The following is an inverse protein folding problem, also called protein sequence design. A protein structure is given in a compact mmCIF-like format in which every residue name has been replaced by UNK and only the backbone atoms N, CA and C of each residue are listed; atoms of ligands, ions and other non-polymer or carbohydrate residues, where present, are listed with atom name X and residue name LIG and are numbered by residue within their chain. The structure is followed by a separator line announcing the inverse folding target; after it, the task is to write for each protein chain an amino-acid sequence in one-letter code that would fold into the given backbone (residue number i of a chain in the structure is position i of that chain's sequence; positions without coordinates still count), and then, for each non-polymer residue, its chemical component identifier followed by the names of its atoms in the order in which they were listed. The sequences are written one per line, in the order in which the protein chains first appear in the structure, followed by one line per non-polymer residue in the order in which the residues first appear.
data_IF_085092563734
#
_entry.id   IF_085092563734
#
_cell.length_a   1.000
_cell.length_b   1.000
_cell.length_c   1.000
_cell.angle_alpha   90.00
_cell.angle_beta   90.00
_cell.angle_gamma   90.00
#
_symmetry.space_group_name_H-M   'P 1'
#
loop_
_entity.id
_entity.type
_entity.pdbx_description
1 polymer ?
#
# COMPACT_ATOMS: atom_id res chain seq x y z
N UNK A 1 1.92 -11.92 0.52
CA UNK A 1 1.83 -11.72 -1.44
C UNK A 1 0.69 -12.06 -1.84
N UNK A 2 -1.04 -12.36 -1.44
CA UNK A 2 -2.03 -12.36 -1.92
C UNK A 2 -2.45 -11.54 -2.42
N UNK A 3 -1.93 -9.99 -1.97
CA UNK A 3 -2.25 -9.09 -2.36
C UNK A 3 -1.27 -8.51 -3.77
N UNK A 4 -0.14 -9.03 -3.82
CA UNK A 4 0.48 -8.87 -5.23
C UNK A 4 -0.25 -10.14 -6.50
N UNK A 5 -0.85 -10.88 -6.14
CA UNK A 5 -1.58 -11.65 -6.68
C UNK A 5 -2.89 -11.24 -6.90
N UNK A 6 -3.83 -10.86 -6.57
CA UNK A 6 -4.86 -9.95 -6.91
C UNK A 6 -4.51 -9.14 -7.70
N UNK A 7 -3.48 -7.85 -7.24
CA UNK A 7 -3.08 -7.01 -8.32
C UNK A 7 -2.70 -7.33 -9.65
N UNK A 8 -2.20 -8.88 -9.99
CA UNK A 8 -1.54 -8.83 -11.05
C UNK A 8 -3.33 -9.73 -12.24
N UNK A 9 -4.01 -10.02 -11.40
CA UNK A 9 -5.49 -10.58 -12.36
C UNK A 9 -6.02 -8.65 -12.48
N UNK A 10 -6.52 -7.71 -11.09
CA UNK A 10 -6.64 -6.67 -11.85
C UNK A 10 -6.18 -5.75 -13.14
N UNK A 11 -4.73 -5.56 -12.98
CA UNK A 11 -3.72 -5.41 -14.06
C UNK A 11 -4.29 -5.99 -15.50
N UNK A 12 -4.50 -7.22 -15.40
CA UNK A 12 -5.09 -8.06 -16.67
C UNK A 12 -5.93 -7.60 -16.97
N UNK A 13 -7.13 -7.48 -16.44
CA UNK A 13 -8.41 -7.34 -16.47
C UNK A 13 -8.88 -6.09 -16.77
N UNK A 14 -7.89 -4.85 -16.45
CA UNK A 14 -8.14 -3.38 -16.57
C UNK A 14 -7.18 -2.83 -18.17
N UNK A 15 -8.33 -3.04 -19.18
CA UNK A 15 -7.19 -2.75 -20.73
C UNK A 15 -7.06 -1.46 -20.93
N UNK A 16 -7.57 -0.35 -20.32
CA UNK A 16 -7.38 1.09 -20.36
C UNK A 16 -5.78 1.19 -19.71
N UNK A 17 -5.03 1.95 -20.84
CA UNK A 17 -3.85 2.48 -20.46
C UNK A 17 -3.87 3.37 -19.70
N UNK A 18 -3.99 3.22 -18.01
CA UNK A 18 -3.87 4.22 -17.06
C UNK A 18 -2.72 4.41 -16.19
N UNK A 19 -1.73 5.43 -15.87
CA UNK A 19 -0.37 5.50 -15.14
C UNK A 19 -0.72 4.78 -13.71
N UNK A 20 -1.78 4.68 -12.91
CA UNK A 20 -2.34 4.65 -11.78
C UNK A 20 -1.98 3.00 -11.79
N UNK A 21 -2.63 2.26 -13.01
CA UNK A 21 -2.37 0.63 -13.06
C UNK A 21 -0.74 0.07 -13.18
N UNK A 22 -0.04 1.18 -13.85
CA UNK A 22 1.73 0.94 -13.65
C UNK A 22 2.11 1.08 -12.54
N UNK A 23 1.74 2.28 -12.11
CA UNK A 23 1.96 2.15 -10.44
C UNK A 23 1.63 1.85 -9.13
N UNK A 24 0.43 1.05 -9.60
CA UNK A 24 -0.22 0.26 -8.63
C UNK A 24 0.92 -1.20 -8.80
N UNK A 25 1.04 -1.76 -9.97
CA UNK A 25 1.72 -3.30 -9.99
C UNK A 25 3.18 -2.83 -9.57
N UNK A 26 3.51 -1.91 -10.44
CA UNK A 26 5.24 -2.02 -9.63
C UNK A 26 5.42 -1.60 -7.76
N UNK A 27 4.38 -0.09 -7.13
CA UNK A 27 4.24 -0.72 -6.02
C UNK A 27 3.61 -1.68 -5.15
N UNK A 28 3.04 -2.73 -5.94
CA UNK A 28 2.42 -3.94 -4.96
C UNK A 28 3.79 -4.86 -5.09
N UNK A 29 4.56 -5.28 -6.28
CA UNK A 29 6.11 -5.82 -6.12
C UNK A 29 6.92 -4.89 -5.48
N UNK A 30 6.93 -3.55 -5.70
CA UNK A 30 7.94 -3.01 -4.05
C UNK A 30 7.75 -3.81 -2.45
N UNK A 31 6.55 -3.70 -2.19
CA UNK A 31 5.95 -4.22 -0.87
C UNK A 31 7.24 -5.25 -0.75
N UNK A 32 6.97 -6.99 -1.05
CA UNK A 32 7.64 -7.47 -0.52
C UNK A 32 9.01 -7.65 -0.87
N UNK A 33 9.60 -7.00 -1.90
CA UNK A 33 10.85 -6.69 -2.50
C UNK A 33 11.43 -6.13 -0.69
N UNK A 34 11.07 -5.03 -0.41
CA UNK A 34 11.87 -3.83 0.42
C UNK A 34 11.66 -5.28 1.78
N UNK A 35 10.38 -5.59 2.32
CA UNK A 35 10.38 -6.54 3.07
C UNK A 35 11.83 -7.39 3.46
N UNK A 36 12.30 -8.10 2.20
CA UNK A 36 12.83 -9.09 1.95
C UNK A 36 13.91 -8.41 2.33
N UNK A 37 14.72 -7.83 1.43
CA UNK A 37 16.06 -6.56 1.42
C UNK A 37 16.02 -5.96 3.39
N UNK A 38 15.56 -5.67 3.75
CA UNK A 38 15.49 -5.56 5.23
C UNK A 38 15.78 -7.01 6.08
N UNK A 39 15.14 -7.83 5.54
CA UNK A 39 15.42 -8.99 6.32
C UNK A 39 17.02 -9.61 6.33
N UNK A 40 17.71 -9.32 5.40
CA UNK A 40 19.02 -9.08 4.78
C UNK A 40 20.06 -7.94 5.18
N UNK A 41 19.91 -7.16 5.86
CA UNK A 41 20.47 -5.84 6.90
C UNK A 41 21.22 -6.19 8.06
N UNK A 42 21.98 -5.82 8.03
CA UNK A 42 22.92 -5.94 10.11
C UNK A 42 22.54 -5.12 11.09
N UNK A 43 22.16 -3.59 10.03
CA UNK A 43 22.11 -2.37 11.09
C UNK A 43 20.40 -2.48 11.30
N UNK A 44 19.99 -2.15 12.60
CA UNK A 44 18.89 -1.40 12.47
C UNK A 44 18.21 -0.12 11.60
N UNK A 45 19.30 0.93 11.85
CA UNK A 45 18.96 1.79 10.87
C UNK A 45 18.22 1.32 9.32
N UNK A 46 19.55 0.49 8.79
CA UNK A 46 19.25 0.43 7.34
C UNK A 46 17.86 -0.32 7.75
N UNK A 47 17.50 -1.63 8.16
CA UNK A 47 16.29 -2.21 8.21
C UNK A 47 15.25 -1.43 8.01
N UNK A 48 15.08 -0.63 9.14
CA UNK A 48 14.24 0.31 9.40
C UNK A 48 13.73 1.18 8.04
N UNK A 49 14.83 1.42 7.05
CA UNK A 49 14.77 2.41 5.96
C UNK A 49 13.91 1.70 4.78
N UNK A 50 14.38 0.37 4.51
CA UNK A 50 13.54 -0.92 4.18
C UNK A 50 12.36 -1.23 4.26
N UNK A 51 12.08 -0.78 5.28
CA UNK A 51 10.53 -0.79 5.76
C UNK A 51 9.92 0.16 5.68
N UNK A 52 10.25 1.54 5.75
CA UNK A 52 9.60 3.15 6.15
C UNK A 52 9.33 2.45 3.95
N UNK A 53 10.47 2.36 2.96
CA UNK A 53 9.96 2.29 1.87
C UNK A 53 8.98 1.22 1.74
N UNK A 54 8.71 -0.37 2.00
CA UNK A 54 7.60 -0.77 2.04
C UNK A 54 6.39 0.15 2.43
N UNK A 55 6.44 0.20 3.43
CA UNK A 55 5.14 1.17 4.25
C UNK A 55 4.38 2.87 3.37
N UNK A 56 5.80 2.89 2.63
CA UNK A 56 5.39 4.24 1.31
C UNK A 56 4.73 3.60 0.42
N UNK A 57 5.21 2.56 -0.08
CA UNK A 57 4.78 1.45 -1.18
C UNK A 57 3.34 0.99 -1.21
N UNK A 58 3.17 0.67 -0.08
CA UNK A 58 1.26 -0.05 0.83
C UNK A 58 0.28 1.14 0.68
N UNK A 59 0.57 2.37 1.23
CA UNK A 59 -0.18 3.40 1.10
C UNK A 59 0.01 4.09 -0.19
N UNK A 60 0.86 3.73 -1.12
CA UNK A 60 0.56 4.26 -2.46
C UNK A 60 -0.68 3.54 -3.52
N UNK A 61 0.13 2.14 -2.84
CA UNK A 61 -1.41 1.32 -3.58
C UNK A 61 -2.78 1.76 -3.19
N UNK A 62 -2.99 1.91 -1.80
CA UNK A 62 -4.04 2.44 -1.34
C UNK A 62 -4.77 3.45 -2.17
N UNK A 63 -3.80 4.80 -2.36
CA UNK A 63 -4.07 5.52 -3.47
C UNK A 63 -4.49 5.36 -4.80
N UNK A 64 -3.69 4.71 -5.58
CA UNK A 64 -3.57 4.16 -6.35
C UNK A 64 -5.02 3.56 -7.04
N UNK A 65 -5.04 2.42 -6.07
CA UNK A 65 -6.41 2.13 -6.20
C UNK A 65 -7.85 3.09 -6.12
N UNK A 66 -7.71 4.25 -5.44
CA UNK A 66 -8.55 5.35 -5.36
C UNK A 66 -9.00 6.39 -6.69
N UNK A 67 -7.69 6.31 -7.36
CA UNK A 67 -7.59 6.97 -8.61
C UNK A 67 -8.20 6.31 -9.64
N UNK A 68 -7.51 4.82 -9.53
CA UNK A 68 -8.68 4.05 -10.43
C UNK A 68 -10.29 3.88 -10.45
N UNK A 69 -10.75 3.75 -9.14
CA UNK A 69 -11.94 4.17 -8.35
C UNK A 69 -12.92 5.30 -9.15
N UNK A 70 -11.94 6.35 -8.74
CA UNK A 70 -12.21 7.73 -9.71
C UNK A 70 -12.64 7.76 -10.82
N UNK A 71 -11.43 7.35 -11.50
CA UNK A 71 -11.87 7.33 -13.24
C UNK A 71 -12.84 6.46 -13.57
N UNK A 72 -13.26 5.29 -12.57
CA UNK A 72 -13.92 4.50 -13.03
C UNK A 72 -13.65 3.40 -13.60
N UNK A 73 -12.29 3.22 -13.88
CA UNK A 73 -11.67 1.96 -14.27
C UNK A 73 -12.23 0.61 -13.63
N UNK A 74 -12.57 0.70 -12.17
CA UNK A 74 -12.59 -0.36 -11.35
C UNK A 74 -13.73 0.07 -10.22
N UNK A 75 -14.87 -0.73 -9.81
CA UNK A 75 -15.71 -0.28 -8.53
C UNK A 75 -15.11 -0.13 -6.94
N UNK A 76 -15.89 0.41 -6.77
CA UNK A 76 -15.29 0.83 -4.80
C UNK A 76 -15.33 -0.80 -4.06
N UNK A 77 -16.37 -1.29 -4.22
CA UNK A 77 -16.80 -2.27 -3.80
C UNK A 77 -15.83 -3.49 -4.07
N UNK A 78 -15.26 -3.80 -5.28
CA UNK A 78 -14.16 -4.94 -5.45
C UNK A 78 -12.90 -4.23 -4.92
N UNK A 79 -12.62 -3.11 -4.62
CA UNK A 79 -11.14 -2.91 -4.17
C UNK A 79 -11.07 -3.36 -2.33
N UNK A 80 -12.70 -3.67 -1.60
CA UNK A 80 -12.57 -3.47 -0.31
C UNK A 80 -11.30 -4.75 0.30
N UNK A 81 -11.79 -5.80 -0.19
CA UNK A 81 -10.82 -6.79 0.52
C UNK A 81 -9.50 -6.61 0.24
N UNK A 82 -9.17 -5.71 -0.36
CA UNK A 82 -7.44 -5.18 -1.43
C UNK A 82 -7.20 -4.36 -0.17
N UNK A 83 -8.23 -3.52 0.12
CA UNK A 83 -8.03 -2.33 0.91
C UNK A 83 -7.57 -3.08 2.32
N UNK A 84 -9.02 -4.17 2.72
CA UNK A 84 -8.40 -4.91 4.21
C UNK A 84 -6.99 -5.07 4.45
N UNK A 85 -6.59 -5.88 3.36
CA UNK A 85 -5.16 -6.49 3.10
C UNK A 85 -4.07 -5.39 2.82
N UNK A 86 -3.85 -4.08 2.10
CA UNK A 86 -3.51 -3.23 2.45
C UNK A 86 -3.25 -2.94 3.84
N UNK A 87 -4.44 -2.20 4.55
CA UNK A 87 -4.37 -2.24 6.18
C UNK A 87 -3.51 -2.93 6.87
N UNK A 88 -3.87 -4.16 6.89
CA UNK A 88 -2.70 -5.72 7.68
C UNK A 88 -1.40 -5.23 7.61
N UNK A 89 -0.98 -5.09 6.28
CA UNK A 89 0.20 -5.03 5.61
C UNK A 89 0.98 -3.82 5.96
N UNK A 90 0.23 -2.32 6.23
CA UNK A 90 0.73 -0.90 6.51
C UNK A 90 0.88 -1.45 8.28
N UNK A 91 -0.07 -2.13 9.28
CA UNK A 91 0.13 -2.25 10.44
C UNK A 91 1.27 -3.02 11.17
N UNK A 92 1.55 -4.49 10.24
CA UNK A 92 2.50 -5.29 10.56
C UNK A 92 3.68 -4.37 10.21
N UNK A 93 3.90 -3.42 8.91
CA UNK A 93 5.17 -2.87 8.47
C UNK A 93 5.59 -1.56 9.57
N UNK A 94 4.38 -0.99 10.29
CA UNK A 94 4.49 -0.59 11.33
C UNK A 94 5.34 -1.30 12.92
N UNK A 95 4.55 -2.28 13.28
CA UNK A 95 4.80 -2.97 13.85
C UNK A 95 6.42 -3.49 14.20
N UNK A 96 6.72 -3.56 12.69
CA UNK A 96 8.50 -3.52 12.56
C UNK A 96 9.05 -2.69 12.55
N UNK A 97 8.57 -1.74 12.41
CA UNK A 97 9.01 -0.30 12.22
C UNK A 97 9.64 -0.25 13.94
N UNK A 98 8.31 -0.12 15.03
CA UNK A 98 8.39 0.15 15.94
C UNK A 98 9.93 -0.68 17.05
N UNK A 99 9.86 -1.89 16.57
CA UNK A 99 11.01 -2.56 16.84
C UNK A 99 12.28 -2.49 16.79
N UNK A 100 12.43 -1.56 15.70
CA UNK A 100 13.82 -1.37 15.52
C UNK A 100 14.39 0.40 15.23
N UNK A 101 12.87 1.48 15.65
CA UNK A 101 12.96 2.75 16.04
C UNK A 101 13.80 2.92 17.28
N UNK A 102 13.64 1.94 18.31
CA UNK A 102 14.11 1.88 19.67
C UNK A 102 13.96 3.19 20.70
N UNK A 103 12.12 3.23 20.73
CA UNK A 103 11.21 4.21 21.82
C UNK A 103 11.16 4.90 20.75
N UNK A 104 10.05 5.49 19.95
CA UNK A 104 9.42 6.77 20.42
C UNK A 104 8.14 6.58 19.78
N UNK A 105 7.09 6.86 20.41
CA UNK A 105 5.18 6.36 20.52
C UNK A 105 5.32 7.52 19.08
N UNK A 106 3.87 6.98 17.96
CA UNK A 106 3.28 8.20 17.45
C UNK A 106 3.73 7.75 16.02
N UNK A 107 3.42 6.79 15.43
CA UNK A 107 3.79 5.89 14.32
C UNK A 107 1.97 5.20 13.62
N UNK A 108 1.00 5.22 14.63
CA UNK A 108 0.03 5.45 14.72
C UNK A 108 -0.47 6.05 13.51
N UNK A 109 -0.81 6.14 11.99
CA UNK A 109 -1.29 6.92 10.61
C UNK A 109 -3.17 7.06 11.56
N UNK A 110 -3.34 8.33 11.46
CA UNK A 110 -4.29 8.76 12.26
C UNK A 110 -5.20 8.29 10.59
N UNK A 111 -6.30 7.52 10.72
CA UNK A 111 -7.34 7.28 9.95
C UNK A 111 -7.21 9.05 9.09
N UNK A 112 -6.79 8.63 7.48
CA UNK A 112 -7.28 9.42 6.49
C UNK A 112 -8.66 9.55 6.20
N UNK A 113 -9.48 10.26 6.72
CA UNK A 113 -10.58 10.74 6.23
C UNK A 113 -10.51 11.05 4.51
N UNK A 114 -10.75 10.05 3.94
CA UNK A 114 -10.86 10.67 1.97
C UNK A 114 -12.87 10.84 2.05
N UNK A 115 -13.06 12.03 2.73
CA UNK A 115 -14.32 12.01 2.91
C UNK A 115 -15.04 12.46 1.37
N UNK A 116 -15.92 11.49 0.99
CA UNK A 116 -16.84 11.76 -0.56
C UNK A 116 -17.13 12.67 -0.25
N UNK A 117 -16.78 14.46 0.07
CA UNK A 117 -17.70 15.44 -0.42
C UNK A 117 -18.78 15.38 -1.76
N UNK A 118 -19.50 14.51 -1.75
CA UNK A 118 -20.68 14.67 -3.16
C UNK A 118 -21.89 15.53 -2.39
N UNK A 119 -22.09 16.25 -1.82
CA UNK A 119 -23.46 16.76 -1.61
C UNK A 119 -24.43 17.39 -2.66
N UNK A 120 -24.66 16.42 -2.72
CA UNK A 120 -25.51 17.12 -4.39
C UNK A 120 -26.58 18.34 -4.07
N UNK A 121 -26.38 19.47 -4.54
CA UNK A 121 -27.18 20.34 -4.72
C UNK A 121 -27.66 21.01 -5.76
#
# INVERSE_FOLDING_TARGET
MAFCGWVGDLVAEVSAKAAAKDRLDRASTSIPLHIAEENGKFSNTDRARFLKIARGSALGCAAYLDVLIARKFITAERTLPAKEQLVRIVNMLVGMLDRYSGHAGSLHGKAGIYGTGHENE
#
